data_IF_850305760438
#
_entry.id   IF_850305760438
#
_cell.length_a   1.000
_cell.length_b   1.000
_cell.length_c   1.000
_cell.angle_alpha   90.00
_cell.angle_beta   90.00
_cell.angle_gamma   90.00
#
_symmetry.space_group_name_H-M   'P 1'
#
loop_
_entity.id
_entity.type
_entity.pdbx_description
1 polymer ?
#
# COMPACT_ATOMS: atom_id res chain seq x y z
N UNK A 1 -2.95 -27.42 13.14
CA UNK A 1 -1.60 -27.58 12.64
C UNK A 1 -1.36 -26.38 11.94
N UNK A 2 -0.66 -25.86 11.52
CA UNK A 2 -0.03 -24.79 11.01
C UNK A 2 0.36 -25.39 9.32
N UNK A 3 -0.07 -24.92 8.36
CA UNK A 3 0.46 -25.56 7.22
C UNK A 3 1.93 -25.03 6.90
N UNK A 4 2.64 -25.88 6.86
CA UNK A 4 3.74 -25.02 5.97
C UNK A 4 3.67 -25.10 4.04
N UNK A 5 3.26 -24.73 3.78
CA UNK A 5 3.14 -24.32 2.38
C UNK A 5 3.34 -23.06 1.81
N UNK A 6 4.88 -22.70 0.46
CA UNK A 6 4.88 -21.82 0.07
C UNK A 6 4.04 -20.62 0.18
N UNK A 7 4.67 -19.82 0.10
CA UNK A 7 3.76 -18.01 0.24
C UNK A 7 3.45 -18.19 -1.66
N UNK A 8 2.10 -17.96 -1.96
CA UNK A 8 1.73 -17.27 -2.82
C UNK A 8 2.09 -16.48 -3.61
N UNK A 9 2.18 -15.90 -3.39
CA UNK A 9 2.78 -14.28 -3.70
C UNK A 9 4.67 -14.04 -2.64
N UNK A 10 5.42 -13.33 -4.38
CA UNK A 10 6.73 -13.18 -3.49
C UNK A 10 6.46 -11.90 -2.36
N UNK A 11 5.63 -11.17 -2.64
CA UNK A 11 5.33 -10.27 -1.71
C UNK A 11 4.54 -10.62 -0.25
N UNK A 12 4.63 -10.47 0.98
CA UNK A 12 3.94 -10.60 2.00
C UNK A 12 2.28 -9.52 1.28
N UNK A 13 1.20 -10.23 1.71
CA UNK A 13 0.09 -9.26 1.96
C UNK A 13 -0.68 -9.02 3.70
N UNK A 14 -0.94 -7.50 3.48
CA UNK A 14 -1.48 -6.98 4.51
C UNK A 14 -2.92 -7.67 4.78
N UNK A 15 -3.32 -8.53 5.64
CA UNK A 15 -4.57 -9.35 6.19
C UNK A 15 -5.78 -8.21 6.90
N UNK A 16 -5.12 -7.55 7.43
CA UNK A 16 -5.66 -6.66 8.98
C UNK A 16 -5.04 -5.23 8.97
N UNK A 17 -5.67 -3.86 8.27
CA UNK A 17 -5.52 -2.56 9.27
C UNK A 17 -5.64 -2.68 10.21
N UNK A 18 -4.70 -1.42 10.91
CA UNK A 18 -5.67 -0.74 11.75
C UNK A 18 -7.28 -0.48 11.99
N UNK A 19 -7.75 -0.19 13.03
CA UNK A 19 -9.02 0.35 13.23
C UNK A 19 -8.87 2.13 12.95
N UNK A 20 -9.45 2.51 12.18
CA UNK A 20 -9.90 3.53 11.75
C UNK A 20 -10.44 4.71 12.48
N UNK A 21 -9.75 5.62 12.84
CA UNK A 21 -10.66 6.95 14.11
C UNK A 21 -10.57 8.19 13.32
N UNK A 22 -11.85 8.60 13.20
CA UNK A 22 -12.12 9.56 12.32
C UNK A 22 -11.89 10.99 12.81
N UNK A 23 -11.51 11.13 13.97
CA UNK A 23 -10.70 12.19 14.65
C UNK A 23 -9.45 12.59 14.41
N UNK A 24 -8.72 11.60 13.65
CA UNK A 24 -7.18 11.87 13.37
C UNK A 24 -7.40 12.09 12.19
N UNK A 25 -6.33 13.05 12.19
CA UNK A 25 -6.13 13.59 10.39
C UNK A 25 -5.39 12.18 9.86
N UNK A 26 -6.06 12.15 8.28
CA UNK A 26 -5.67 10.93 7.48
C UNK A 26 -3.82 10.96 7.22
N UNK A 27 -3.48 8.98 7.47
CA UNK A 27 -2.35 8.84 7.40
C UNK A 27 -2.52 7.62 6.98
N UNK A 28 -1.33 7.48 5.64
CA UNK A 28 -1.44 5.85 5.74
C UNK A 28 -1.17 5.20 6.35
N UNK A 29 -1.65 3.77 6.29
CA UNK A 29 -1.15 2.47 7.76
C UNK A 29 -0.22 2.10 7.51
N UNK A 30 0.37 1.66 6.07
CA UNK A 30 1.43 0.35 5.55
C UNK A 30 2.06 1.34 4.82
N UNK A 31 3.41 0.96 4.65
CA UNK A 31 4.58 0.94 4.14
C UNK A 31 5.02 -0.34 3.34
N UNK A 32 6.08 -0.36 2.10
CA UNK A 32 6.63 -1.30 1.74
C UNK A 32 8.14 -0.49 1.73
N UNK A 33 8.69 -1.58 1.89
CA UNK A 33 10.46 -1.40 2.39
C UNK A 33 11.19 -3.13 1.76
N UNK A 34 12.23 -2.68 1.57
CA UNK A 34 13.34 -3.60 1.30
C UNK A 34 14.43 -3.91 2.10
N UNK A 35 14.32 -5.30 2.48
CA UNK A 35 15.48 -5.61 3.50
C UNK A 35 17.03 -5.65 3.03
N UNK A 36 17.52 -4.38 3.35
CA UNK A 36 19.16 -4.04 2.92
C UNK A 36 20.09 -4.62 3.86
N UNK A 37 19.77 -4.93 5.15
CA UNK A 37 20.92 -5.83 5.96
C UNK A 37 20.69 -6.22 7.31
N UNK A 38 21.13 -6.34 8.03
CA UNK A 38 21.61 -6.42 9.64
C UNK A 38 22.49 -5.98 10.08
N UNK A 39 22.70 -4.94 11.05
CA UNK A 39 23.68 -4.06 11.81
C UNK A 39 23.41 -4.74 13.50
N UNK A 40 24.64 -4.06 13.99
CA UNK A 40 24.03 -4.15 15.68
C UNK A 40 24.32 -2.22 15.92
N UNK A 41 23.35 -1.60 16.98
CA UNK A 41 23.57 -0.37 16.95
C UNK A 41 23.97 -0.69 18.97
N UNK A 42 24.61 0.47 19.56
CA UNK A 42 24.99 0.65 20.60
C UNK A 42 24.04 1.48 21.49
N UNK A 43 22.98 1.27 22.59
CA UNK A 43 22.41 2.14 23.24
C UNK A 43 21.85 1.94 24.63
N UNK A 44 22.28 3.39 25.07
CA UNK A 44 21.49 3.42 26.22
C UNK A 44 20.18 2.70 26.41
N UNK A 45 20.14 2.23 27.71
CA UNK A 45 18.97 1.69 27.97
C UNK A 45 18.39 2.38 29.03
N UNK A 46 17.18 2.85 28.51
CA UNK A 46 16.36 3.75 29.36
C UNK A 46 14.94 2.61 29.97
N UNK A 47 15.30 1.58 31.24
CA UNK A 47 14.41 1.25 31.77
C UNK A 47 14.81 1.63 33.35
N UNK A 48 13.87 1.70 33.66
CA UNK A 48 13.97 1.82 35.28
C UNK A 48 13.68 0.70 36.17
N UNK A 49 14.35 0.47 37.13
CA UNK A 49 14.13 -0.86 37.95
C UNK A 49 14.69 -2.11 37.26
N UNK A 50 15.67 -2.04 35.87
CA UNK A 50 16.36 -2.86 35.30
C UNK A 50 17.86 -3.23 35.71
N UNK A 51 18.34 -4.16 36.41
CA UNK A 51 20.05 -3.77 36.48
C UNK A 51 20.63 -3.07 34.82
N UNK A 52 20.50 -3.21 33.54
CA UNK A 52 20.93 -2.66 32.59
C UNK A 52 20.67 -1.52 32.61
N UNK A 53 19.59 -0.45 33.67
CA UNK A 53 19.15 1.36 33.57
C UNK A 53 20.54 2.04 33.02
N UNK A 54 20.83 2.31 32.47
CA UNK A 54 21.84 3.60 32.23
C UNK A 54 22.83 2.83 31.90
N UNK A 55 22.92 1.59 31.24
CA UNK A 55 24.46 0.90 30.46
C UNK A 55 23.84 0.93 29.28
N UNK A 56 25.10 1.07 28.57
CA UNK A 56 24.98 0.99 26.97
C UNK A 56 24.78 -0.85 27.05
N UNK A 57 24.15 -1.21 25.79
CA UNK A 57 23.94 -2.06 24.94
C UNK A 57 23.66 -2.39 23.79
N UNK A 58 24.81 -3.54 23.17
CA UNK A 58 24.47 -4.03 21.49
C UNK A 58 23.20 -4.22 21.55
N UNK A 59 22.14 -3.95 20.38
CA UNK A 59 21.16 -3.99 20.07
C UNK A 59 21.34 -4.50 18.69
N UNK A 60 21.13 -5.79 17.96
CA UNK A 60 20.60 -5.69 16.49
C UNK A 60 19.53 -5.36 16.34
N UNK A 61 19.56 -4.57 14.70
CA UNK A 61 18.50 -3.92 14.09
C UNK A 61 18.81 -4.20 12.82
N UNK A 62 17.36 -4.27 11.91
CA UNK A 62 17.61 -4.47 10.57
C UNK A 62 17.12 -3.35 9.57
N UNK A 63 18.52 -3.11 9.02
CA UNK A 63 18.35 -1.96 7.96
C UNK A 63 17.33 -2.41 6.60
N UNK A 64 16.15 -1.38 6.80
CA UNK A 64 15.28 -1.41 5.77
C UNK A 64 15.23 -0.16 4.86
N UNK A 65 15.76 -0.60 3.43
CA UNK A 65 15.34 0.66 2.34
C UNK A 65 14.05 0.72 2.13
N UNK A 66 13.62 1.80 1.60
CA UNK A 66 12.25 2.33 2.18
C UNK A 66 12.17 3.87 0.88
N UNK A 67 12.31 3.20 -0.60
CA UNK A 67 12.43 4.24 -1.29
C UNK A 67 10.84 4.80 -1.20
N UNK A 68 10.94 6.20 -1.93
CA UNK A 68 9.57 7.13 -1.74
C UNK A 68 8.15 6.55 -2.85
N UNK A 69 7.45 6.03 -2.32
CA UNK A 69 6.13 5.67 -2.56
C UNK A 69 5.46 6.81 -3.61
N UNK A 70 4.84 6.21 -4.94
CA UNK A 70 3.95 6.85 -5.38
C UNK A 70 2.68 6.19 -5.68
N UNK A 71 1.72 7.14 -4.92
CA UNK A 71 0.50 6.68 -4.91
C UNK A 71 -0.56 6.44 -6.36
N UNK A 72 -0.84 5.71 -7.03
CA UNK A 72 -1.11 5.77 -8.08
C UNK A 72 -2.84 4.73 -8.55
N UNK A 73 -3.57 5.31 -7.23
CA UNK A 73 -4.89 5.19 -7.65
C UNK A 73 -5.31 5.02 -6.01
N UNK A 74 -6.68 4.54 -5.96
CA UNK A 74 -7.54 4.44 -4.86
C UNK A 74 -8.98 3.65 -5.02
N UNK A 75 -9.05 2.78 -3.89
CA UNK A 75 -10.05 2.10 -3.78
C UNK A 75 -10.78 1.63 -3.00
N UNK A 76 -12.38 2.35 -3.45
CA UNK A 76 -13.21 2.22 -2.14
C UNK A 76 -13.92 0.77 -1.57
N UNK A 77 -13.77 0.45 -1.20
CA UNK A 77 -14.15 -0.49 0.07
C UNK A 77 -15.74 -0.23 1.00
N UNK A 78 -17.04 -1.31 0.28
CA UNK A 78 -18.68 -1.34 1.24
C UNK A 78 -18.22 -2.57 1.86
N UNK A 79 -19.08 -2.56 3.31
CA UNK A 79 -18.77 -3.55 3.85
C UNK A 79 -20.31 -4.03 3.46
N UNK A 80 -20.41 -5.08 3.50
CA UNK A 80 -21.54 -6.17 3.16
C UNK A 80 -21.62 -7.36 4.34
N UNK A 81 -22.66 -8.15 4.33
CA UNK A 81 -22.66 -9.28 5.28
C UNK A 81 -21.42 -10.03 5.35
N UNK A 82 -21.08 -10.35 4.24
CA UNK A 82 -20.20 -11.62 4.05
C UNK A 82 -18.88 -10.71 3.95
N UNK A 83 -18.57 -9.39 4.05
CA UNK A 83 -17.12 -9.01 4.87
C UNK A 83 -16.95 -7.44 3.63
N UNK A 84 -15.93 -7.27 3.64
CA UNK A 84 -15.85 -6.07 2.08
C UNK A 84 -15.64 -6.11 1.14
N UNK A 85 -16.38 -6.15 0.68
CA UNK A 85 -16.16 -6.11 -1.35
C UNK A 85 -15.45 -4.63 -2.03
N UNK A 86 -14.63 -4.65 -3.05
CA UNK A 86 -14.20 -3.78 -3.55
C UNK A 86 -15.47 -2.61 -4.37
N UNK A 87 -16.05 -1.62 -4.18
CA UNK A 87 -16.98 -0.64 -5.22
C UNK A 87 -16.37 -0.45 -6.06
N UNK A 88 -15.27 0.55 -6.22
CA UNK A 88 -14.91 0.81 -7.78
C UNK A 88 -13.17 1.50 -7.25
N UNK A 89 -12.69 1.67 -8.30
CA UNK A 89 -11.22 1.65 -8.56
C UNK A 89 -11.06 2.71 -9.30
N UNK A 90 -10.26 3.89 -8.73
CA UNK A 90 -10.15 5.21 -9.79
C UNK A 90 -8.44 5.36 -9.77
N UNK A 91 -8.42 5.13 -10.87
CA UNK A 91 -6.33 5.42 -11.25
C UNK A 91 -5.96 6.72 -11.17
N UNK A 92 -5.01 7.19 -11.41
CA UNK A 92 -4.61 8.37 -11.57
C UNK A 92 -4.02 8.60 -13.12
N UNK A 93 -4.07 9.57 -13.62
CA UNK A 93 -4.24 10.18 -15.36
C UNK A 93 -2.78 9.23 -15.93
N UNK A 94 -1.98 9.80 -15.12
CA UNK A 94 -0.22 9.53 -15.24
C UNK A 94 0.21 8.90 -14.79
N UNK A 95 0.23 7.16 -15.43
CA UNK A 95 0.94 6.10 -14.65
C UNK A 95 2.52 5.96 -15.56
N UNK A 96 3.57 5.97 -14.58
CA UNK A 96 4.34 5.77 -14.60
C UNK A 96 5.20 4.08 -15.72
N UNK A 97 5.88 3.89 -16.47
CA UNK A 97 6.21 2.85 -17.55
C UNK A 97 6.56 1.60 -16.11
N UNK A 98 7.11 2.13 -14.89
CA UNK A 98 7.42 1.19 -14.12
C UNK A 98 5.87 0.40 -13.66
N UNK A 99 5.00 0.94 -13.32
CA UNK A 99 3.74 0.96 -12.22
C UNK A 99 3.11 0.15 -13.90
N UNK A 100 3.16 0.13 -15.15
CA UNK A 100 2.72 -0.54 -16.42
C UNK A 100 3.56 -1.84 -16.22
N UNK A 101 4.88 -1.86 -15.95
CA UNK A 101 5.16 -3.00 -16.09
C UNK A 101 4.68 -4.43 -14.87
N UNK A 102 4.03 -3.82 -13.99
CA UNK A 102 3.50 -5.16 -13.20
C UNK A 102 2.21 -5.60 -13.90
N UNK A 103 2.04 -5.30 -14.65
CA UNK A 103 0.29 -5.53 -15.65
C UNK A 103 0.98 -6.97 -16.49
N UNK A 104 2.01 -6.60 -16.59
CA UNK A 104 2.73 -7.93 -17.79
C UNK A 104 3.84 -8.84 -17.36
N UNK A 105 3.58 -10.48 -17.36
CA UNK A 105 4.74 -11.48 -17.06
C UNK A 105 6.13 -10.86 -18.34
N UNK A 106 5.53 -11.09 -19.53
CA UNK A 106 6.42 -10.81 -20.36
C UNK A 106 6.60 -8.90 -20.63
N UNK A 107 6.99 -8.27 -20.33
CA UNK A 107 6.97 -7.21 -20.51
C UNK A 107 7.56 -6.86 -21.79
N UNK A 108 8.56 -6.79 -22.60
CA UNK A 108 9.34 -6.40 -23.45
C UNK A 108 8.86 -7.41 -24.82
N UNK A 109 8.10 -8.42 -24.59
CA UNK A 109 7.74 -8.66 -25.72
C UNK A 109 5.95 -8.24 -25.94
N UNK A 110 5.57 -7.59 -24.40
CA UNK A 110 4.22 -6.86 -25.04
C UNK A 110 3.87 -5.77 -25.85
N UNK A 111 2.66 -5.73 -25.91
CA UNK A 111 2.53 -4.06 -26.94
C UNK A 111 2.22 -3.30 -25.90
N UNK A 112 2.66 -3.41 -24.68
CA UNK A 112 2.44 -2.26 -23.60
C UNK A 112 1.10 -1.28 -23.89
N UNK A 113 0.42 -1.69 -23.73
CA UNK A 113 -1.22 -0.88 -23.47
C UNK A 113 -1.94 -1.08 -22.77
N UNK A 114 -1.35 -1.27 -21.47
CA UNK A 114 -1.99 -1.19 -20.43
C UNK A 114 -2.56 0.84 -20.44
N UNK A 115 -3.27 0.57 -19.40
CA UNK A 115 -3.98 2.21 -19.08
C UNK A 115 -4.23 2.96 -20.44
N UNK A 116 -3.74 2.49 -21.60
CA UNK A 116 -3.76 3.78 -22.69
C UNK A 116 -4.93 4.38 -23.02
N UNK A 117 -6.19 3.31 -22.80
CA UNK A 117 -7.69 3.62 -23.05
C UNK A 117 -8.06 4.79 -21.74
N UNK A 118 -7.31 4.84 -20.56
CA UNK A 118 -7.90 5.22 -19.51
C UNK A 118 -7.31 6.38 -19.24
N UNK A 119 -6.16 6.62 -19.33
CA UNK A 119 -5.50 7.71 -19.13
C UNK A 119 -6.58 8.75 -20.44
N UNK A 120 -6.98 8.60 -21.60
CA UNK A 120 -7.54 9.92 -22.59
C UNK A 120 -9.20 9.65 -22.05
N UNK A 121 -9.59 8.87 -21.06
CA UNK A 121 -10.84 9.18 -20.37
C UNK A 121 -10.90 10.37 -19.58
N UNK A 122 -9.26 11.46 -19.12
CA UNK A 122 -8.93 11.92 -18.59
C UNK A 122 -8.92 13.54 -19.50
N UNK A 123 -9.30 13.17 -20.74
CA UNK A 123 -8.79 14.22 -22.09
C UNK A 123 -10.14 14.76 -22.40
N UNK A 124 -11.04 14.07 -22.28
CA UNK A 124 -12.54 13.89 -22.55
C UNK A 124 -13.43 14.25 -21.64
N UNK A 125 -14.44 15.40 -21.90
CA UNK A 125 -15.22 16.03 -20.31
C UNK A 125 -15.92 15.18 -19.41
N UNK A 126 -17.07 14.52 -20.51
CA UNK A 126 -17.48 13.24 -20.53
C UNK A 126 -16.67 11.89 -19.27
N UNK A 127 -15.59 11.80 -19.87
CA UNK A 127 -14.57 11.05 -19.17
C UNK A 127 -14.54 11.50 -17.81
N UNK A 128 -14.07 12.87 -17.78
CA UNK A 128 -13.74 13.60 -16.61
C UNK A 128 -15.07 13.81 -15.61
N UNK A 129 -15.79 14.02 -16.03
CA UNK A 129 -17.15 13.28 -15.56
C UNK A 129 -17.84 11.63 -14.94
N UNK A 130 -17.44 10.77 -15.87
CA UNK A 130 -17.50 9.79 -15.49
C UNK A 130 -16.75 9.18 -14.27
N UNK A 131 -15.19 9.98 -13.87
CA UNK A 131 -14.00 9.36 -12.77
C UNK A 131 -14.91 10.44 -11.65
N UNK A 132 -15.18 11.71 -11.91
CA UNK A 132 -15.86 12.47 -10.76
C UNK A 132 -17.05 11.56 -9.71
N UNK A 133 -17.89 11.36 -11.04
CA UNK A 133 -19.18 10.29 -10.40
C UNK A 133 -18.93 9.15 -9.85
N UNK A 134 -17.48 8.44 -10.19
CA UNK A 134 -16.80 7.10 -9.13
C UNK A 134 -16.37 7.66 -7.77
N UNK A 135 -15.77 9.16 -7.68
CA UNK A 135 -15.33 9.50 -6.92
C UNK A 135 -16.57 9.96 -5.65
N UNK A 136 -17.18 10.41 -6.40
CA UNK A 136 -18.35 11.12 -5.48
C UNK A 136 -18.81 9.70 -5.06
N UNK A 137 -19.17 8.17 -5.69
CA UNK A 137 -20.28 7.22 -4.71
C UNK A 137 -19.05 6.91 -4.09
N UNK A 138 -17.63 6.77 -4.20
CA UNK A 138 -16.81 6.38 -3.39
C UNK A 138 -16.63 6.87 -1.83
N UNK A 139 -17.40 8.30 -1.68
CA UNK A 139 -17.61 9.37 -0.62
C UNK A 139 -18.72 8.97 -0.01
N UNK A 140 -19.54 8.38 -1.02
CA UNK A 140 -21.15 8.40 -0.17
C UNK A 140 -21.23 6.66 0.17
N UNK A 141 -20.66 5.94 -0.37
CA UNK A 141 -21.14 4.58 -0.52
C UNK A 141 -19.78 3.21 0.63
N UNK A 142 -18.35 4.04 0.61
CA UNK A 142 -17.59 3.31 1.00
C UNK A 142 -17.41 3.70 2.52
N UNK A 143 -17.04 2.33 2.79
CA UNK A 143 -16.98 2.50 4.35
C UNK A 143 -15.40 2.51 4.64
N UNK A 144 -14.56 2.28 3.49
CA UNK A 144 -12.96 2.52 3.99
C UNK A 144 -12.51 2.49 2.59
N UNK A 145 -11.51 3.37 2.72
CA UNK A 145 -10.71 4.10 1.56
C UNK A 145 -9.61 4.18 2.02
#
# INVERSE_FOLDING_TARGET
MSSRAPGISSRSSVKAFPKDDPNKPCKLTAFLGYKAGMTHIVRDVEKPGSKLHKKETCEAVTIVETPPMVIVGVVGYVKTPRGLRSLNTVWAQHLSEEVRRRFYKNWCKSKKKAFTKYSKQYESEDGKKSIQSQLEKMKKYATVI
#
